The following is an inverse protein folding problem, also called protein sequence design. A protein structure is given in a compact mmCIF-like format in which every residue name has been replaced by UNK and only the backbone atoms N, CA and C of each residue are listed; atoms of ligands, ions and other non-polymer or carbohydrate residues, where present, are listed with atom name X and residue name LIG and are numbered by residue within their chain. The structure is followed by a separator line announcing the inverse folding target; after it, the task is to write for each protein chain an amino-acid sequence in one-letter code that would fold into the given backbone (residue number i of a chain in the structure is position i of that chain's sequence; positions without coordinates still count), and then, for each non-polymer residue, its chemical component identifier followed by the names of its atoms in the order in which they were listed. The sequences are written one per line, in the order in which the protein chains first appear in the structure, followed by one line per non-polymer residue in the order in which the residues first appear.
data_IF_722944250622
#
_entry.id   IF_722944250622
#
_cell.length_a   1.000
_cell.length_b   1.000
_cell.length_c   1.000
_cell.angle_alpha   90.00
_cell.angle_beta   90.00
_cell.angle_gamma   90.00
#
_symmetry.space_group_name_H-M   'P 1'
#
loop_
_entity.id
_entity.type
_entity.pdbx_description
1 polymer ?
#
# COMPACT_ATOMS: atom_id res chain seq x y z
N UNK A 1 -32.00 2.13 3.25
CA UNK A 1 -30.12 1.18 3.39
C UNK A 1 -29.52 1.16 2.16
N UNK A 2 -28.51 1.44 2.16
CA UNK A 2 -27.60 0.93 0.49
C UNK A 2 -27.37 -0.24 0.22
N UNK A 3 -27.69 -0.71 -0.50
CA UNK A 3 -27.94 -2.48 -0.53
C UNK A 3 -26.55 -2.65 -1.10
N UNK A 4 -25.51 -2.73 -0.70
CA UNK A 4 -24.09 -3.64 -1.58
C UNK A 4 -24.55 -4.62 -2.43
N UNK A 5 -23.91 -4.33 -3.41
CA UNK A 5 -24.63 -5.17 -4.46
C UNK A 5 -22.58 -5.40 -4.86
N UNK A 6 -22.25 -6.64 -4.40
CA UNK A 6 -21.11 -7.26 -4.86
C UNK A 6 -20.80 -7.30 -6.17
N UNK A 7 -21.96 -7.47 -7.20
CA UNK A 7 -21.73 -8.09 -8.54
C UNK A 7 -21.17 -6.50 -9.23
N UNK A 8 -21.48 -5.24 -8.50
CA UNK A 8 -21.19 -4.28 -9.71
C UNK A 8 -19.74 -3.72 -9.44
N UNK A 9 -18.87 -4.28 -8.60
CA UNK A 9 -17.68 -4.34 -8.51
C UNK A 9 -16.78 -4.36 -9.35
N UNK A 10 -16.23 -3.39 -10.24
CA UNK A 10 -15.31 -4.07 -11.06
C UNK A 10 -13.84 -4.86 -10.61
N UNK A 11 -13.10 -5.94 -11.56
CA UNK A 11 -12.02 -6.27 -11.14
C UNK A 11 -11.50 -5.20 -10.66
N UNK A 12 -11.02 -4.30 -10.98
CA UNK A 12 -10.01 -3.07 -10.64
C UNK A 12 -10.56 -2.29 -9.32
N UNK A 13 -11.81 -1.96 -9.26
CA UNK A 13 -11.95 -1.86 -7.81
C UNK A 13 -11.72 -2.68 -6.93
N UNK A 14 -11.79 -4.37 -7.29
CA UNK A 14 -11.74 -4.89 -6.25
C UNK A 14 -10.16 -5.18 -6.16
N UNK A 15 -8.90 -5.04 -7.26
CA UNK A 15 -7.98 -4.59 -6.83
C UNK A 15 -7.27 -3.75 -5.72
N UNK A 16 -8.48 -2.72 -5.75
CA UNK A 16 -8.05 -1.36 -4.55
C UNK A 16 -8.67 -1.67 -3.07
N UNK A 17 -10.02 -2.45 -3.54
CA UNK A 17 -10.48 -2.74 -2.12
C UNK A 17 -10.12 -4.04 -1.49
N UNK A 18 -9.05 -4.92 -2.05
CA UNK A 18 -8.55 -6.42 -1.41
C UNK A 18 -7.20 -5.80 -1.49
N UNK A 19 -6.95 -5.14 -1.93
CA UNK A 19 -5.07 -4.58 -1.52
C UNK A 19 -5.41 -3.91 -0.30
N UNK A 20 -5.92 -2.77 -0.01
CA UNK A 20 -6.67 -1.95 1.35
C UNK A 20 -6.84 -3.10 2.41
N UNK A 21 -7.13 -4.34 1.89
CA UNK A 21 -8.13 -5.00 3.21
C UNK A 21 -6.79 -6.32 3.24
N UNK A 22 -5.72 -6.46 2.47
CA UNK A 22 -4.77 -7.35 2.28
C UNK A 22 -3.77 -6.58 3.28
N UNK A 23 -3.27 -5.30 2.94
CA UNK A 23 -2.22 -4.62 3.78
C UNK A 23 -2.78 -4.23 4.82
N UNK A 24 -3.90 -4.72 5.47
CA UNK A 24 -4.48 -4.13 6.92
C UNK A 24 -3.80 -5.86 7.82
N UNK A 25 -3.99 -6.60 6.80
CA UNK A 25 -4.40 -8.22 7.55
C UNK A 25 -2.37 -8.47 7.33
N UNK A 26 -2.07 -7.54 6.37
CA UNK A 26 -0.30 -7.99 6.58
C UNK A 26 0.45 -7.06 7.14
N UNK A 27 -0.17 -6.06 7.68
CA UNK A 27 0.34 -5.01 8.56
C UNK A 27 0.58 -5.92 9.99
N UNK A 28 0.44 -7.21 10.34
CA UNK A 28 0.53 -7.80 11.43
C UNK A 28 1.43 -9.01 11.86
N UNK A 29 1.86 -9.21 10.00
CA UNK A 29 3.23 -10.04 9.85
C UNK A 29 4.13 -9.53 10.46
N UNK A 30 5.35 -10.11 10.18
CA UNK A 30 6.90 -9.36 10.52
C UNK A 30 7.39 -8.50 9.75
N UNK A 31 7.50 -7.68 9.18
CA UNK A 31 7.99 -6.37 8.71
C UNK A 31 9.49 -6.18 9.08
N UNK A 32 9.95 -6.30 10.14
CA UNK A 32 11.29 -6.43 10.45
C UNK A 32 11.26 -7.37 10.91
N UNK A 33 12.73 -8.04 11.09
CA UNK A 33 13.49 -9.59 11.64
C UNK A 33 15.09 -9.13 11.88
N UNK A 34 15.14 -9.54 13.17
CA UNK A 34 16.72 -9.98 13.94
C UNK A 34 16.96 -11.28 14.31
N UNK A 35 18.18 -11.58 13.54
CA UNK A 35 18.55 -13.05 14.30
C UNK A 35 20.10 -12.46 14.99
N UNK A 36 20.11 -13.01 16.20
CA UNK A 36 21.61 -13.07 16.52
C UNK A 36 22.17 -14.39 17.08
N UNK A 37 22.86 -15.21 16.27
CA UNK A 37 23.41 -16.26 16.22
C UNK A 37 23.71 -16.74 17.72
N UNK A 38 22.92 -18.12 18.25
CA UNK A 38 22.86 -18.38 19.56
C UNK A 38 22.11 -17.91 20.99
N UNK A 39 21.58 -16.63 20.30
CA UNK A 39 20.54 -15.96 21.62
C UNK A 39 19.52 -15.65 21.09
N UNK A 40 18.78 -16.44 19.52
CA UNK A 40 17.56 -16.36 19.33
C UNK A 40 17.26 -14.75 18.39
N UNK A 41 16.51 -14.71 17.69
CA UNK A 41 15.69 -13.66 16.69
C UNK A 41 14.41 -13.11 17.49
N UNK A 42 14.08 -11.80 17.22
CA UNK A 42 12.83 -10.90 17.36
C UNK A 42 12.06 -10.12 16.09
N UNK A 43 11.09 -9.95 15.93
CA UNK A 43 10.70 -9.55 14.97
C UNK A 43 9.31 -8.27 15.21
N UNK A 44 9.25 -7.30 14.39
CA UNK A 44 8.42 -6.36 14.71
C UNK A 44 7.68 -5.83 13.25
N UNK A 45 5.92 -5.80 13.59
CA UNK A 45 5.33 -6.24 13.00
C UNK A 45 5.07 -4.32 12.63
N UNK A 46 4.46 -3.65 11.29
CA UNK A 46 4.12 -2.80 10.35
C UNK A 46 3.82 -1.91 11.58
N UNK A 47 3.16 -1.60 12.40
CA UNK A 47 2.94 -0.93 13.75
C UNK A 47 3.87 -0.74 15.03
N UNK A 48 5.01 -1.54 15.16
CA UNK A 48 6.13 -1.22 15.54
C UNK A 48 7.23 -0.86 15.08
N UNK A 49 7.61 -1.24 13.59
CA UNK A 49 8.71 -0.98 13.23
C UNK A 49 8.85 0.25 12.58
N UNK A 50 8.28 1.19 12.34
CA UNK A 50 8.16 2.52 12.59
C UNK A 50 6.96 3.71 11.72
N UNK A 51 6.74 5.05 11.87
CA UNK A 51 6.18 5.83 11.19
C UNK A 51 5.71 5.45 9.44
N UNK A 52 6.66 4.91 8.53
CA UNK A 52 6.64 4.91 7.41
C UNK A 52 5.58 3.29 7.23
N UNK A 53 6.22 2.52 7.69
CA UNK A 53 5.24 1.07 8.01
C UNK A 53 4.03 1.28 8.23
N UNK A 54 3.70 2.14 9.58
CA UNK A 54 2.29 2.13 9.31
C UNK A 54 1.39 3.38 8.49
N UNK A 55 1.70 4.34 8.15
CA UNK A 55 1.34 4.91 7.23
C UNK A 55 1.43 4.52 5.93
N UNK A 56 1.94 3.60 5.64
CA UNK A 56 1.86 3.13 4.48
C UNK A 56 0.78 2.16 4.00
N UNK A 57 0.36 1.31 5.54
CA UNK A 57 -0.49 0.45 5.63
C UNK A 57 -1.81 1.57 5.39
N UNK A 58 -2.10 2.52 6.38
CA UNK A 58 -3.20 3.57 6.94
C UNK A 58 -3.36 3.83 5.25
N UNK A 59 -2.50 4.38 4.67
CA UNK A 59 -3.03 4.73 2.97
C UNK A 59 -3.11 3.63 2.37
N UNK A 60 -2.49 3.06 2.43
CA UNK A 60 -3.56 1.35 1.37
C UNK A 60 -4.78 0.94 1.77
N UNK A 61 -5.22 0.87 3.46
CA UNK A 61 -6.28 1.10 4.02
C UNK A 61 -7.37 2.25 3.29
N UNK A 62 -6.83 3.40 3.16
CA UNK A 62 -7.50 4.78 3.01
C UNK A 62 -7.70 4.78 1.36
N UNK A 63 -7.16 3.92 0.48
CA UNK A 63 -7.36 4.03 -0.82
C UNK A 63 -8.67 2.62 -0.87
N UNK A 64 -8.57 1.53 -0.49
CA UNK A 64 -9.34 0.78 -0.29
C UNK A 64 -10.69 1.09 0.02
N UNK A 65 -10.83 1.59 1.16
CA UNK A 65 -11.87 2.66 1.56
C UNK A 65 -12.69 3.61 0.63
N UNK A 66 -11.73 4.35 -0.17
CA UNK A 66 -12.18 5.63 -1.13
C UNK A 66 -12.92 4.86 -2.35
N UNK A 67 -12.23 3.65 -2.76
CA UNK A 67 -12.47 2.76 -3.70
C UNK A 67 -13.91 2.09 -3.74
N UNK A 68 -14.40 2.00 -2.06
CA UNK A 68 -15.14 1.24 -1.85
C UNK A 68 -16.61 1.88 -1.43
N UNK A 69 -16.41 3.43 -1.06
CA UNK A 69 -16.96 4.80 -0.72
C UNK A 69 -18.36 4.47 -1.63
N UNK A 70 -18.28 4.67 -3.20
CA UNK A 70 -19.02 4.89 -3.81
C UNK A 70 -20.32 3.64 -4.12
N UNK A 71 -19.56 2.54 -3.80
CA UNK A 71 -20.96 1.65 -3.27
C UNK A 71 -21.55 1.70 -2.31
N UNK A 72 -21.42 2.58 -1.65
CA UNK A 72 -22.37 3.11 -0.05
C UNK A 72 -23.09 4.79 -0.52
N UNK A 73 -22.95 5.24 -2.00
CA UNK A 73 -23.45 6.68 -2.10
C UNK A 73 -22.78 7.47 -2.03
N UNK A 74 -21.53 7.19 -1.72
CA UNK A 74 -20.87 8.88 -1.60
C UNK A 74 -19.81 9.24 -2.64
N UNK A 75 -20.22 9.99 -3.66
CA UNK A 75 -19.64 10.02 -4.33
C UNK A 75 -18.26 11.50 -4.82
N UNK A 76 -17.22 10.82 -4.68
CA UNK A 76 -15.72 11.30 -4.92
C UNK A 76 -15.84 11.84 -6.65
N UNK A 77 -15.13 13.04 -6.23
CA UNK A 77 -14.58 13.75 -7.46
C UNK A 77 -12.89 13.37 -8.03
N UNK A 78 -13.06 12.46 -8.72
CA UNK A 78 -11.37 12.48 -9.44
C UNK A 78 -10.94 11.08 -8.71
N UNK A 79 -11.83 10.12 -8.07
CA UNK A 79 -11.41 8.98 -7.44
C UNK A 79 -10.34 8.34 -7.96
N UNK A 80 -9.91 8.34 -9.01
CA UNK A 80 -8.82 7.44 -10.12
C UNK A 80 -7.68 8.11 -9.38
N UNK A 81 -7.52 9.89 -9.71
CA UNK A 81 -6.42 10.10 -9.10
C UNK A 81 -6.41 10.57 -7.45
N UNK A 82 -6.89 10.14 -7.00
CA UNK A 82 -6.98 10.41 -5.22
C UNK A 82 -6.41 8.84 -5.02
N UNK A 83 -7.06 7.85 -5.54
CA UNK A 83 -6.65 6.15 -5.38
C UNK A 83 -5.07 5.88 -5.81
N UNK A 84 -4.91 6.83 -6.85
CA UNK A 84 -3.46 6.49 -7.47
C UNK A 84 -2.69 7.19 -6.63
N UNK A 85 -2.70 8.67 -6.09
CA UNK A 85 -1.95 9.34 -5.09
C UNK A 85 -1.48 8.78 -3.64
N UNK A 86 -2.70 8.05 -3.39
CA UNK A 86 -2.39 7.34 -1.92
C UNK A 86 -1.45 6.12 -1.76
N UNK A 87 -2.26 5.50 -3.27
CA UNK A 87 -1.32 4.25 -3.63
C UNK A 87 0.11 4.06 -4.15
N UNK A 88 0.58 5.44 -4.40
CA UNK A 88 1.60 5.64 -4.41
C UNK A 88 2.68 6.18 -3.92
N UNK A 89 2.09 7.14 -3.19
CA UNK A 89 2.59 7.46 -1.67
C UNK A 89 2.99 6.48 -0.90
N UNK A 90 2.24 5.25 -0.77
CA UNK A 90 2.28 3.76 0.16
C UNK A 90 3.39 3.26 -0.29
N UNK A 91 3.65 3.29 -1.42
CA UNK A 91 4.97 2.33 -2.43
C UNK A 91 6.14 3.34 -2.14
N UNK A 92 6.23 4.53 -1.74
CA UNK A 92 7.29 5.35 -1.77
C UNK A 92 7.75 4.67 0.02
N UNK A 93 6.34 5.15 0.84
CA UNK A 93 7.12 4.72 2.27
C UNK A 93 7.50 3.91 2.50
N UNK A 94 7.09 2.81 2.03
CA UNK A 94 7.21 1.09 1.84
C UNK A 94 8.79 1.20 1.28
N UNK A 95 9.26 1.76 0.54
CA UNK A 95 10.55 1.79 -0.33
C UNK A 95 11.72 2.61 0.86
N UNK A 96 11.33 3.75 1.18
CA UNK A 96 11.82 4.70 2.53
C UNK A 96 11.70 3.96 3.42
N UNK A 97 11.33 2.87 4.08
CA UNK A 97 11.21 2.18 5.41
C UNK A 97 12.28 1.40 4.60
N UNK A 98 12.10 0.92 3.43
CA UNK A 98 13.55 -0.18 3.29
C UNK A 98 14.35 -0.04 3.02
N UNK A 99 14.94 1.48 2.81
CA UNK A 99 16.07 1.82 2.85
C UNK A 99 16.61 2.31 3.95
N UNK A 100 15.91 2.53 5.01
CA UNK A 100 15.93 3.25 6.44
C UNK A 100 16.42 2.07 7.54
N UNK A 101 15.30 0.71 7.51
CA UNK A 101 15.98 -0.60 8.33
C UNK A 101 17.53 -0.46 8.22
N UNK A 102 18.00 -0.99 9.68
CA UNK A 102 19.12 -1.05 9.72
C UNK A 102 19.15 -2.58 9.19
N UNK A 103 20.19 -2.80 8.47
CA UNK A 103 20.41 -3.93 7.50
C UNK A 103 21.22 -4.15 6.88
N UNK A 104 22.17 -5.30 7.51
CA UNK A 104 23.45 -5.97 7.22
C UNK A 104 22.59 -6.64 5.37
N UNK A 105 21.44 -6.88 5.11
CA UNK A 105 20.48 -7.32 3.60
C UNK A 105 19.89 -6.74 3.14
N UNK A 106 19.88 -5.30 3.00
CA UNK A 106 18.76 -4.16 2.57
C UNK A 106 19.78 -3.75 1.19
N UNK A 107 18.39 -3.31 0.42
CA UNK A 107 19.25 -2.85 -1.22
C UNK A 107 19.94 -1.91 -0.26
N UNK A 108 20.29 -0.96 0.42
CA UNK A 108 21.36 -0.34 0.67
C UNK A 108 22.56 -0.64 1.43
N UNK A 109 22.53 -2.13 1.52
CA UNK A 109 23.54 -2.77 2.06
C UNK A 109 24.61 -2.83 1.32
N UNK A 110 25.84 -2.33 0.64
CA UNK A 110 26.94 -2.50 0.15
C UNK A 110 28.24 -3.30 1.22
N UNK A 111 28.13 -3.98 2.15
CA UNK A 111 28.77 -4.43 2.75
C UNK A 111 29.45 -6.08 2.78
N UNK A 112 30.01 -5.96 1.31
CA UNK A 112 31.02 -7.05 1.31
C UNK A 112 31.68 -8.04 2.16
N UNK A 113 31.73 -7.66 3.45
CA UNK A 113 32.62 -8.02 4.78
C UNK A 113 31.64 -8.37 6.03
N UNK A 114 30.43 -8.84 5.80
CA UNK A 114 29.92 -9.61 6.95
C UNK A 114 30.53 -10.66 7.59
N UNK A 115 30.23 -10.58 9.09
CA UNK A 115 31.09 -11.00 10.05
C UNK A 115 30.55 -10.86 11.77
N UNK A 116 29.48 -10.59 11.63
CA UNK A 116 28.88 -9.64 13.16
C UNK A 116 28.04 -10.86 13.75
N UNK A 117 27.60 -12.38 12.83
CA UNK A 117 26.68 -13.22 13.47
C UNK A 117 25.05 -12.37 13.98
N UNK A 118 25.06 -11.15 13.27
CA UNK A 118 23.55 -10.73 13.35
C UNK A 118 23.12 -10.37 11.80
N UNK A 119 21.93 -11.13 11.58
CA UNK A 119 21.11 -11.12 10.61
C UNK A 119 20.11 -10.34 10.41
N UNK A 120 20.15 -9.24 10.25
CA UNK A 120 18.47 -7.99 10.06
C UNK A 120 18.44 -7.77 9.19
N UNK A 121 16.67 -7.74 8.67
CA UNK A 121 16.44 -7.78 7.51
C UNK A 121 14.94 -7.49 6.90
N UNK A 122 14.75 -7.22 6.02
CA UNK A 122 13.31 -7.14 5.85
C UNK A 122 12.45 -7.89 6.07
N UNK A 123 11.19 -8.04 6.74
CA UNK A 123 10.74 -9.14 6.72
C UNK A 123 9.32 -9.55 5.63
N UNK A 124 8.96 -10.80 5.78
CA UNK A 124 7.85 -10.77 4.94
C UNK A 124 6.61 -10.15 4.33
N UNK A 125 6.17 -9.51 5.58
CA UNK A 125 5.08 -8.83 5.83
C UNK A 125 5.41 -7.17 4.64
N UNK A 126 6.75 -6.72 4.96
CA UNK A 126 7.52 -6.19 4.13
C UNK A 126 6.98 -6.30 2.19
N UNK A 127 7.05 -7.20 2.01
CA UNK A 127 7.02 -7.74 0.87
C UNK A 127 5.73 -7.88 0.50
N UNK A 128 4.88 -8.69 1.32
CA UNK A 128 3.30 -8.88 0.41
C UNK A 128 3.00 -7.24 0.93
N UNK A 129 3.01 -6.46 1.78
CA UNK A 129 2.53 -4.94 1.72
C UNK A 129 3.05 -4.09 0.56
N UNK A 130 4.39 -4.40 0.04
CA UNK A 130 4.59 -3.76 -1.29
C UNK A 130 3.86 -4.36 -2.63
N UNK A 131 3.45 -5.47 -2.75
CA UNK A 131 2.90 -6.57 -3.46
C UNK A 131 1.69 -5.64 -3.11
N UNK A 132 0.97 -5.81 -2.27
CA UNK A 132 -0.88 -4.98 -2.29
C UNK A 132 -0.26 -3.40 -2.66
N UNK A 133 0.30 -3.15 -2.41
CA UNK A 133 0.88 -1.34 -2.69
C UNK A 133 0.98 -1.51 -4.37
N UNK A 134 1.54 -2.28 -5.25
CA UNK A 134 1.87 -2.00 -6.54
C UNK A 134 0.34 -2.93 -7.15
N UNK A 135 -0.50 -4.03 -6.73
CA UNK A 135 -1.41 -4.19 -7.14
C UNK A 135 -2.89 -2.73 -6.83
N UNK A 136 -3.09 -2.54 -5.89
CA UNK A 136 -3.40 -1.50 -5.62
C UNK A 136 -3.14 0.01 -7.22
N UNK A 137 -2.09 -0.22 -7.11
CA UNK A 137 -1.04 1.48 -7.98
C UNK A 137 -1.69 1.08 -9.14
N UNK A 138 -1.73 -0.32 -9.58
CA UNK A 138 -1.90 -1.14 -10.98
C UNK A 138 -3.48 -0.70 -11.11
N UNK A 139 -3.74 -1.24 -10.66
CA UNK A 139 -5.97 -0.75 -10.28
C UNK A 139 -6.03 0.68 -11.24
N UNK A 140 -5.55 1.63 -10.03
CA UNK A 140 -5.64 2.76 -9.68
C UNK A 140 -5.33 3.56 -11.27
N UNK A 141 -4.12 3.34 -11.68
CA UNK A 141 -3.52 3.90 -12.65
C UNK A 141 -4.19 3.50 -14.33
N UNK A 142 -4.95 2.11 -14.27
CA UNK A 142 -6.26 1.52 -15.40
C UNK A 142 -7.30 2.49 -15.08
N UNK A 143 -7.46 2.53 -14.17
CA UNK A 143 -9.01 3.21 -13.57
C UNK A 143 -8.84 4.62 -14.25
N UNK A 144 -7.54 5.24 -14.11
CA UNK A 144 -6.79 6.51 -14.20
C UNK A 144 -6.86 6.95 -16.12
N UNK A 145 -6.07 5.63 -16.45
CA UNK A 145 -6.37 6.01 -17.96
C UNK A 145 -6.90 5.53 -18.87
N UNK A 146 -8.43 5.35 -17.54
CA UNK A 146 -9.69 4.92 -18.43
C UNK A 146 -10.94 5.71 -18.13
N UNK A 147 -9.89 7.23 -17.57
CA UNK A 147 -11.55 8.28 -17.26
C UNK A 147 -11.67 8.62 -18.70
N UNK A 148 -12.45 9.19 -18.88
CA UNK A 148 -12.69 10.17 -20.38
C UNK A 148 -12.21 11.28 -19.91
N UNK A 149 -11.49 12.07 -20.87
CA UNK A 149 -11.22 13.57 -20.73
C UNK A 149 -12.29 14.65 -20.30
N UNK A 150 -12.63 15.65 -19.59
CA UNK A 150 -13.62 16.66 -19.59
C UNK A 150 -13.30 17.24 -21.23
N UNK A 151 -14.38 17.34 -21.66
CA UNK A 151 -14.17 18.18 -23.26
C UNK A 151 -13.93 19.62 -22.42
N UNK A 152 -13.47 19.99 -23.46
CA UNK A 152 -13.25 21.43 -23.24
C UNK A 152 -14.39 22.24 -23.68
N UNK A 153 -15.52 22.72 -22.87
CA UNK A 153 -16.67 23.72 -22.78
C UNK A 153 -17.98 23.29 -22.24
N UNK A 154 -17.56 22.35 -21.40
CA UNK A 154 -18.69 22.21 -20.57
C UNK A 154 -19.26 23.19 -19.66
N UNK A 155 -19.54 24.62 -20.03
CA UNK A 155 -20.06 25.51 -19.14
C UNK A 155 -21.36 25.06 -18.02
N UNK A 156 -20.96 25.34 -16.76
CA UNK A 156 -22.55 24.92 -16.08
C UNK A 156 -23.28 25.81 -16.27
N UNK A 157 -23.19 26.85 -16.95
CA UNK A 157 -24.50 28.20 -17.25
C UNK A 157 -25.24 28.09 -17.66
N UNK A 158 -25.49 27.41 -18.81
CA UNK A 158 -26.46 27.35 -19.88
C UNK A 158 -27.29 26.02 -19.78
N UNK A 159 -27.86 25.19 -18.79
CA UNK A 159 -28.76 24.52 -18.53
C UNK A 159 -30.08 25.10 -17.70
#
# INVERSE_FOLDING_TARGET
MAEFDVKRVSTLEWAGIGAGLAAFIFSFLPWYSVDVAGFGGGSLSAWSTGFFALMSVLLLMAAGGLVLAPHFGVQVARLPLIWLSLSGVAILFILLQWLILPDDGGIGDFSLLGGSGIESGAGFGLILGLIAALTSAGGALMAFRGAPKPAPGANPAAA
#
